data_IF_927560021560
#
_entry.id   IF_927560021560
#
_cell.length_a   1.000
_cell.length_b   1.000
_cell.length_c   1.000
_cell.angle_alpha   90.00
_cell.angle_beta   90.00
_cell.angle_gamma   90.00
#
_symmetry.space_group_name_H-M   'P 1'
#
loop_
_entity.id
_entity.type
_entity.pdbx_description
1 polymer ?
#
# COMPACT_ATOMS: atom_id res chain seq x y z
N UNK A 1 -6.09 -0.13 20.09
CA UNK A 1 -5.64 -1.08 18.79
C UNK A 1 -5.99 -0.36 17.43
N UNK A 2 -5.01 0.05 16.54
CA UNK A 2 -5.74 1.13 15.87
C UNK A 2 -5.79 0.64 14.60
N UNK A 3 -5.07 -0.62 14.16
CA UNK A 3 -5.35 -1.21 13.11
C UNK A 3 -4.79 -2.70 12.97
N UNK A 4 -5.82 -3.78 12.54
CA UNK A 4 -5.70 -5.13 12.13
C UNK A 4 -6.01 -5.43 11.37
N UNK A 5 -4.86 -6.33 10.52
CA UNK A 5 -5.29 -7.41 9.12
C UNK A 5 -5.09 -8.80 9.53
N UNK A 6 -5.72 -9.49 8.61
CA UNK A 6 -5.71 -10.86 8.52
C UNK A 6 -4.96 -11.15 7.35
N UNK A 7 -3.65 -12.28 7.49
CA UNK A 7 -2.76 -12.26 5.98
C UNK A 7 -3.47 -12.64 5.33
N UNK A 8 -3.21 -13.06 3.74
CA UNK A 8 -3.70 -13.05 2.72
C UNK A 8 -4.29 -15.10 2.81
N UNK A 9 -4.00 -15.63 3.60
CA UNK A 9 -5.02 -17.21 3.86
C UNK A 9 -6.02 -17.24 4.59
N UNK A 10 -5.92 -15.69 5.58
CA UNK A 10 -6.60 -15.86 6.71
C UNK A 10 -6.67 -17.06 8.27
N UNK A 11 -4.87 -17.39 7.78
CA UNK A 11 -4.87 -18.26 9.08
C UNK A 11 -3.70 -17.16 10.22
N UNK A 12 -2.84 -16.15 10.18
CA UNK A 12 -2.51 -15.54 10.45
C UNK A 12 -3.53 -13.51 11.21
N UNK A 13 -3.32 -12.86 12.00
CA UNK A 13 -4.25 -11.86 12.20
C UNK A 13 -2.66 -10.63 13.25
N UNK A 14 -2.49 -9.56 12.51
CA UNK A 14 -1.65 -8.53 12.97
C UNK A 14 -2.51 -7.68 13.32
N UNK A 15 -1.61 -7.14 14.50
CA UNK A 15 -2.66 -6.16 15.11
C UNK A 15 -1.23 -4.82 15.81
N UNK A 16 -1.94 -4.05 15.89
CA UNK A 16 -1.03 -2.57 16.32
C UNK A 16 -1.81 -1.56 17.03
N UNK A 17 -1.18 -1.36 18.10
CA UNK A 17 -1.84 -0.11 19.06
C UNK A 17 -0.81 1.30 19.59
N UNK A 18 -1.99 1.62 20.86
CA UNK A 18 -0.63 3.09 21.09
C UNK A 18 0.34 2.38 22.24
N UNK A 19 0.24 1.30 22.42
CA UNK A 19 1.89 0.47 23.21
C UNK A 19 3.18 -0.05 22.48
N UNK A 20 2.60 0.53 21.25
CA UNK A 20 4.31 0.68 20.77
C UNK A 20 4.37 -0.75 20.16
N UNK A 21 3.52 -1.47 20.08
CA UNK A 21 4.33 -3.14 19.26
C UNK A 21 3.17 -3.57 18.40
N UNK A 22 3.83 -4.21 17.68
CA UNK A 22 2.95 -4.93 16.81
C UNK A 22 2.84 -6.21 17.21
N UNK A 23 1.37 -7.16 17.28
CA UNK A 23 1.29 -8.37 17.27
C UNK A 23 0.57 -9.34 16.70
N UNK A 24 1.54 -10.42 16.45
CA UNK A 24 0.80 -12.08 15.59
C UNK A 24 -0.04 -12.47 16.19
N UNK A 25 -0.88 -12.70 15.91
CA UNK A 25 -2.23 -14.01 16.13
C UNK A 25 -1.97 -15.13 14.87
N UNK A 26 -1.76 -16.37 15.52
CA UNK A 26 -2.19 -17.89 14.68
C UNK A 26 -3.81 -17.74 15.65
N UNK A 27 -4.82 -17.73 14.02
CA UNK A 27 -6.21 -17.93 14.45
C UNK A 27 -6.39 -19.40 13.37
N UNK A 28 -7.17 -19.91 13.90
CA UNK A 28 -7.43 -21.44 13.56
C UNK A 28 -8.53 -21.93 14.00
N UNK A 29 -9.35 -21.96 13.50
CA UNK A 29 -10.53 -23.13 14.45
C UNK A 29 -11.30 -22.17 15.53
N UNK A 30 -11.07 -20.51 15.09
CA UNK A 30 -11.91 -19.31 15.81
C UNK A 30 -11.03 -19.36 17.01
N UNK A 31 -10.16 -20.34 17.81
CA UNK A 31 -9.06 -20.26 18.09
C UNK A 31 -7.98 -18.51 18.01
N UNK A 32 -7.40 -17.51 18.87
CA UNK A 32 -6.10 -17.11 18.90
C UNK A 32 -5.59 -17.42 20.07
N UNK A 33 -4.30 -17.21 19.33
CA UNK A 33 -2.90 -17.35 20.14
C UNK A 33 -1.93 -16.44 19.16
N UNK A 34 -1.62 -15.83 20.50
CA UNK A 34 -0.74 -14.77 19.82
C UNK A 34 0.90 -15.67 19.85
N UNK A 35 1.80 -15.57 18.87
CA UNK A 35 3.02 -16.23 17.80
C UNK A 35 3.72 -15.09 17.95
N UNK A 36 4.06 -13.96 18.10
CA UNK A 36 4.35 -13.22 18.38
C UNK A 36 4.65 -11.20 18.83
N UNK A 37 5.40 -11.17 19.41
CA UNK A 37 5.69 -9.38 19.18
C UNK A 37 6.36 -8.80 18.76
N UNK A 38 6.20 -7.81 17.69
CA UNK A 38 7.20 -7.34 17.72
C UNK A 38 7.67 -5.80 17.78
N UNK A 39 8.68 -5.24 18.28
CA UNK A 39 9.06 -4.41 19.27
C UNK A 39 9.87 -3.54 18.17
N UNK A 40 10.16 -2.39 17.95
CA UNK A 40 10.84 -1.23 17.35
C UNK A 40 10.44 -0.26 16.92
N UNK A 41 8.93 0.46 17.12
CA UNK A 41 8.50 1.32 17.22
C UNK A 41 8.56 2.01 18.47
N UNK A 42 8.52 3.53 18.82
CA UNK A 42 8.74 4.73 19.81
C UNK A 42 7.86 5.18 19.61
N UNK A 43 7.01 5.04 19.06
CA UNK A 43 5.33 5.70 19.58
C UNK A 43 4.25 4.92 19.09
N UNK A 44 3.20 5.32 18.90
CA UNK A 44 1.92 4.41 18.93
C UNK A 44 1.85 4.13 17.03
N UNK A 45 1.50 2.78 17.09
CA UNK A 45 1.16 2.34 15.62
C UNK A 45 0.17 2.45 15.06
N UNK A 46 0.25 2.94 13.86
CA UNK A 46 -1.51 3.60 12.91
C UNK A 46 -2.11 2.24 12.36
N UNK A 47 -0.71 1.53 11.62
CA UNK A 47 -1.45 0.47 10.53
C UNK A 47 -0.50 -0.20 10.36
N UNK A 48 -1.06 -1.46 10.17
CA UNK A 48 -0.32 -2.45 9.51
C UNK A 48 -0.75 -3.24 8.29
N UNK A 49 0.18 -3.90 7.61
CA UNK A 49 -0.05 -4.09 6.25
C UNK A 49 0.37 -5.49 5.95
N UNK A 50 0.21 -6.37 5.25
CA UNK A 50 0.52 -7.39 4.77
C UNK A 50 1.35 -7.50 3.59
N UNK A 51 2.26 -7.84 3.35
CA UNK A 51 2.70 -8.17 1.84
C UNK A 51 2.12 -9.72 1.25
N UNK A 52 1.99 -9.26 -0.05
CA UNK A 52 1.64 -10.80 -0.79
C UNK A 52 2.56 -12.30 -0.37
N UNK A 53 1.75 -13.13 -0.03
CA UNK A 53 2.99 -14.26 0.11
C UNK A 53 3.82 -14.98 -0.63
N UNK A 54 4.04 -14.17 -2.08
CA UNK A 54 4.70 -14.67 -3.02
C UNK A 54 6.05 -14.25 -2.77
N UNK A 55 6.17 -12.83 -2.19
CA UNK A 55 7.58 -12.46 -1.01
C UNK A 55 7.86 -13.03 0.19
N UNK A 56 7.42 -13.97 0.36
CA UNK A 56 7.61 -14.85 1.74
C UNK A 56 6.59 -14.15 3.04
N UNK A 57 6.61 -14.40 4.17
CA UNK A 57 5.97 -13.70 5.47
C UNK A 57 6.45 -12.28 5.62
N UNK A 58 5.83 -11.52 4.82
CA UNK A 58 6.31 -9.65 5.26
C UNK A 58 5.34 -8.86 5.82
N UNK A 59 5.55 -8.09 6.40
CA UNK A 59 4.73 -7.34 7.43
C UNK A 59 5.22 -5.79 7.83
N UNK A 60 4.17 -5.01 6.95
CA UNK A 60 4.66 -3.53 7.42
C UNK A 60 4.12 -3.10 8.59
N UNK A 61 4.77 -2.06 8.67
CA UNK A 61 3.94 -1.36 10.31
C UNK A 61 4.49 0.10 10.24
N UNK A 62 3.52 1.43 10.19
CA UNK A 62 3.70 2.67 10.37
C UNK A 62 3.41 3.15 11.82
N UNK A 63 4.15 4.57 12.17
CA UNK A 63 4.01 5.05 13.37
C UNK A 63 3.67 5.89 13.80
N UNK A 64 3.41 7.07 14.94
CA UNK A 64 3.65 8.70 15.28
C UNK A 64 5.18 8.29 15.35
N UNK A 65 6.42 7.45 15.34
CA UNK A 65 7.65 7.97 15.52
C UNK A 65 8.19 8.37 14.17
N UNK A 66 7.43 8.80 12.96
CA UNK A 66 7.85 9.10 11.66
C UNK A 66 8.46 8.01 10.91
N UNK A 67 8.40 6.76 11.37
CA UNK A 67 9.01 5.30 11.07
C UNK A 67 8.00 4.30 10.17
N UNK A 68 8.70 3.41 8.99
CA UNK A 68 8.16 2.56 8.57
C UNK A 68 8.86 1.13 8.78
N UNK A 69 8.63 0.45 9.57
CA UNK A 69 9.15 -0.73 9.65
C UNK A 69 8.96 -1.86 8.89
N UNK A 70 9.81 -2.48 7.95
CA UNK A 70 9.59 -3.69 7.14
C UNK A 70 9.88 -4.97 7.89
N UNK A 71 9.12 -5.61 8.60
CA UNK A 71 9.32 -7.09 8.95
C UNK A 71 8.94 -8.61 8.18
N UNK A 72 9.81 -9.35 8.57
CA UNK A 72 10.21 -10.97 7.87
C UNK A 72 10.29 -11.80 8.78
N UNK A 73 9.17 -13.18 8.50
CA UNK A 73 9.50 -13.93 9.48
C UNK A 73 10.26 -15.33 8.42
N UNK A 74 11.17 -15.77 9.31
CA UNK A 74 11.41 -16.67 9.06
C UNK A 74 11.81 -17.90 9.63
N UNK A 75 11.32 -19.25 9.64
CA UNK A 75 11.54 -20.27 10.40
C UNK A 75 10.63 -20.03 11.72
N UNK A 76 9.95 -19.18 12.01
CA UNK A 76 9.10 -18.62 13.09
C UNK A 76 9.81 -17.49 13.37
N UNK A 77 11.26 -16.62 13.26
CA UNK A 77 11.90 -15.67 13.69
C UNK A 77 10.82 -14.23 12.89
N UNK A 78 10.93 -13.71 13.55
CA UNK A 78 10.86 -12.23 13.10
C UNK A 78 12.02 -10.56 12.91
N UNK A 79 12.53 -10.50 12.19
CA UNK A 79 13.18 -9.59 12.22
C UNK A 79 12.69 -8.26 11.48
N UNK A 80 13.38 -7.05 12.14
CA UNK A 80 13.11 -6.48 10.85
C UNK A 80 14.36 -6.23 10.16
N UNK A 81 13.91 -6.14 8.28
CA UNK A 81 14.71 -6.27 7.51
C UNK A 81 14.69 -5.16 7.08
N UNK A 82 13.92 -4.13 6.97
CA UNK A 82 14.05 -2.36 6.60
C UNK A 82 13.45 -1.42 7.82
N UNK A 83 14.27 -0.16 7.75
CA UNK A 83 13.24 0.69 8.26
C UNK A 83 13.83 2.13 7.14
N UNK A 84 12.02 2.69 7.13
CA UNK A 84 12.53 4.32 6.29
C UNK A 84 12.00 5.07 7.65
N UNK A 85 13.07 5.75 7.77
CA UNK A 85 12.63 7.42 8.66
C UNK A 85 13.33 8.93 7.89
N UNK A 86 12.30 8.76 7.19
CA UNK A 86 13.16 10.03 5.70
C UNK A 86 11.32 11.08 5.90
N UNK A 87 10.22 10.48 6.54
CA UNK A 87 9.33 11.38 6.99
C UNK A 87 9.57 12.10 8.29
N UNK A 88 9.06 13.93 8.22
CA UNK A 88 9.36 14.44 8.90
C UNK A 88 8.14 14.56 10.17
N UNK A 89 7.42 13.74 10.37
CA UNK A 89 5.99 13.94 11.41
C UNK A 89 5.34 12.02 10.65
N UNK A 90 4.26 11.89 11.37
CA UNK A 90 3.49 10.37 11.56
C UNK A 90 2.99 9.81 10.45
N UNK A 91 3.70 8.59 10.26
CA UNK A 91 3.30 7.77 9.09
C UNK A 91 1.79 7.41 9.53
N UNK A 92 0.64 7.74 8.54
CA UNK A 92 -0.39 7.36 9.47
C UNK A 92 -1.14 6.28 8.53
N UNK A 93 -0.68 6.39 7.27
CA UNK A 93 -1.26 4.81 6.59
C UNK A 93 -0.27 4.18 5.47
N UNK A 94 -0.16 2.59 5.21
CA UNK A 94 0.35 1.83 4.51
C UNK A 94 -0.83 1.10 3.54
N UNK A 95 -0.03 0.70 2.44
CA UNK A 95 -0.95 -0.13 1.27
C UNK A 95 0.29 -0.57 0.40
N UNK A 96 0.42 -1.89 0.29
CA UNK A 96 1.24 -3.24 -0.72
C UNK A 96 0.41 -2.74 -1.85
N UNK A 97 1.11 -2.68 -2.66
CA UNK A 97 0.62 -2.65 -4.07
C UNK A 97 0.35 -3.85 -4.70
N UNK A 98 -0.34 -4.35 -5.84
CA UNK A 98 -0.38 -5.32 -6.30
C UNK A 98 1.11 -6.15 -6.79
N UNK A 99 0.60 -7.39 -6.33
CA UNK A 99 2.07 -7.97 -6.56
C UNK A 99 2.85 -8.27 -7.26
N UNK A 100 1.98 -8.37 -8.76
CA UNK A 100 2.27 -8.60 -9.92
C UNK A 100 3.39 -6.79 -10.84
N UNK A 101 3.33 -6.07 -9.66
CA UNK A 101 3.94 -4.56 -9.72
C UNK A 101 5.77 -5.55 -8.97
N UNK A 102 5.80 -6.03 -8.26
CA UNK A 102 6.68 -6.06 -7.41
C UNK A 102 6.55 -6.54 -5.66
N UNK A 103 7.75 -5.87 -5.05
CA UNK A 103 7.46 -6.08 -3.48
C UNK A 103 7.21 -4.01 -3.06
N UNK A 104 6.48 -3.50 -3.43
CA UNK A 104 6.12 -2.04 -3.56
C UNK A 104 5.04 -2.01 -2.77
N UNK A 105 5.55 -0.80 -1.33
CA UNK A 105 5.14 -0.06 -0.01
C UNK A 105 4.46 1.26 -0.84
N UNK A 106 3.32 1.34 0.00
CA UNK A 106 3.26 3.16 -0.40
C UNK A 106 2.95 3.81 1.19
N UNK A 107 3.35 4.85 1.53
CA UNK A 107 3.13 5.15 2.88
C UNK A 107 2.76 6.76 2.80
N UNK A 108 1.48 7.39 3.33
CA UNK A 108 1.01 8.46 3.87
C UNK A 108 1.61 9.09 5.03
N UNK A 109 2.01 10.21 4.86
CA UNK A 109 2.68 10.90 6.10
C UNK A 109 1.96 12.67 6.67
N UNK A 110 1.60 12.56 7.49
CA UNK A 110 1.40 13.69 8.42
C UNK A 110 2.15 14.85 7.66
N UNK A 111 3.51 14.66 7.18
CA UNK A 111 4.23 15.98 7.19
C UNK A 111 3.75 16.11 5.61
N UNK A 112 2.60 16.16 4.90
CA UNK A 112 2.12 15.68 3.43
C UNK A 112 2.63 15.16 1.94
N UNK A 113 3.52 14.69 2.96
CA UNK A 113 4.51 13.87 1.76
C UNK A 113 3.64 12.38 1.67
N UNK A 114 3.61 11.88 0.44
CA UNK A 114 3.90 10.16 0.22
C UNK A 114 5.03 9.77 -0.12
N UNK A 115 5.59 8.65 0.59
CA UNK A 115 6.80 7.71 -0.02
C UNK A 115 6.65 6.25 -0.62
N UNK A 116 7.10 5.99 -1.80
CA UNK A 116 6.84 4.66 -2.09
C UNK A 116 7.72 3.78 -2.30
N UNK A 117 8.28 2.78 -1.27
CA UNK A 117 8.86 1.80 -1.06
C UNK A 117 8.98 0.78 -1.92
N UNK A 118 10.42 0.95 -2.65
CA UNK A 118 10.40 -0.43 -3.54
C UNK A 118 11.25 -1.49 -3.53
N UNK A 119 11.12 -3.04 -3.38
CA UNK A 119 12.34 -3.98 -3.05
C UNK A 119 12.73 -4.24 -4.42
N UNK A 120 14.09 -4.49 -4.33
CA UNK A 120 14.84 -5.15 -5.91
C UNK A 120 15.25 -6.92 -5.59
N UNK A 121 15.07 -6.78 -4.39
CA UNK A 121 15.46 -8.54 -3.77
C UNK A 121 17.02 -8.40 -3.36
N UNK A 122 17.25 -9.19 -2.19
CA UNK A 122 18.76 -9.09 -2.15
C UNK A 122 18.52 -7.78 -0.86
N UNK A 123 17.70 -7.78 -0.12
CA UNK A 123 17.71 -6.28 1.19
C UNK A 123 17.67 -5.12 0.88
N UNK A 124 17.74 -4.95 -0.35
CA UNK A 124 17.78 -3.61 -1.06
C UNK A 124 16.34 -2.85 -1.49
N UNK A 125 16.35 -1.96 -0.73
CA UNK A 125 15.20 -0.83 -1.02
C UNK A 125 15.60 0.44 -1.45
N UNK A 126 14.89 0.72 -2.52
CA UNK A 126 14.84 1.98 -3.73
C UNK A 126 13.40 2.67 -2.70
N UNK A 127 13.09 4.37 -3.07
CA UNK A 127 12.51 4.97 -2.22
C UNK A 127 12.01 6.31 -3.47
N UNK A 128 10.94 6.73 -3.94
CA UNK A 128 10.51 7.60 -4.29
C UNK A 128 9.60 8.36 -3.37
N UNK A 129 10.02 9.58 -2.96
CA UNK A 129 9.11 10.54 -2.43
C UNK A 129 8.12 11.47 -2.61
N UNK A 130 6.98 11.68 -2.68
CA UNK A 130 6.40 12.74 -3.51
C UNK A 130 6.11 13.84 -2.67
N UNK A 131 6.76 14.72 -2.36
CA UNK A 131 7.08 16.14 -1.36
C UNK A 131 5.27 16.64 -1.91
N UNK A 132 4.92 17.22 -0.85
CA UNK A 132 3.45 18.15 -0.84
C UNK A 132 2.47 17.47 -1.78
N UNK A 133 2.19 16.40 -1.40
CA UNK A 133 1.25 15.48 -1.78
C UNK A 133 -0.14 16.03 -1.55
N UNK A 134 -0.15 16.54 -0.30
CA UNK A 134 -0.82 16.91 0.20
C UNK A 134 -0.54 18.49 1.26
N UNK A 135 -1.44 19.58 1.32
CA UNK A 135 -0.96 20.66 1.94
C UNK A 135 -1.13 20.22 3.42
N UNK A 136 -1.26 19.78 3.79
CA UNK A 136 -1.25 19.53 5.30
C UNK A 136 -1.35 18.27 6.04
N UNK A 137 -1.41 17.26 5.15
CA UNK A 137 -1.10 16.14 5.66
C UNK A 137 -2.07 14.66 4.84
N UNK A 138 -1.47 13.57 4.64
CA UNK A 138 -2.07 12.45 4.15
C UNK A 138 -1.87 11.45 5.14
N UNK A 139 -3.58 11.04 5.21
CA UNK A 139 -4.18 9.90 6.10
C UNK A 139 -4.48 8.85 5.72
N UNK A 140 -4.89 8.68 4.15
CA UNK A 140 -4.48 7.42 3.64
C UNK A 140 -4.04 7.80 2.34
N UNK A 141 -3.85 5.95 2.33
CA UNK A 141 -3.07 5.53 1.01
C UNK A 141 -3.88 4.59 0.31
N UNK A 142 -4.53 4.07 -0.84
CA UNK A 142 -4.66 2.72 -1.39
C UNK A 142 -4.75 2.60 -2.84
N UNK A 143 -4.04 1.32 -3.08
CA UNK A 143 -3.28 1.02 -4.12
C UNK A 143 -4.83 0.82 -5.30
N UNK A 144 -4.62 1.13 -6.55
CA UNK A 144 -5.69 0.51 -7.82
C UNK A 144 -5.28 -0.71 -7.71
N UNK A 145 -6.44 -1.44 -8.36
CA UNK A 145 -6.09 -2.82 -9.44
C UNK A 145 -5.24 -3.30 -10.00
N UNK A 146 -4.57 -4.20 -10.26
CA UNK A 146 -4.24 -3.99 -12.07
C UNK A 146 -5.49 -3.88 -12.80
N UNK A 147 -4.96 -2.69 -13.62
CA UNK A 147 -5.78 -2.63 -15.04
C UNK A 147 -5.10 -3.52 -15.34
N UNK A 148 -5.43 -5.28 -15.89
CA UNK A 148 -5.09 -5.31 -17.17
C UNK A 148 -5.80 -5.12 -18.64
N UNK A 149 -5.37 -4.34 -18.97
CA UNK A 149 -6.09 -3.91 -20.12
C UNK A 149 -5.28 -5.12 -21.28
N UNK A 150 -6.43 -6.28 -21.18
CA UNK A 150 -6.41 -7.05 -22.60
C UNK A 150 -6.09 -5.86 -24.26
N UNK A 151 -5.12 -5.25 -24.43
CA UNK A 151 -4.95 -4.27 -25.89
C UNK A 151 -5.32 -5.29 -26.87
N UNK A 152 -6.36 -5.75 -27.45
CA UNK A 152 -6.46 -6.79 -28.54
C UNK A 152 -6.07 -5.82 -29.86
N UNK A 153 -4.79 -5.65 -30.09
CA UNK A 153 -4.20 -5.27 -31.86
C UNK A 153 -4.05 -6.49 -32.50
N UNK A 154 -5.41 -6.20 -33.16
CA UNK A 154 -5.10 -7.44 -34.27
C UNK A 154 -7.16 -7.43 -34.73
N UNK A 155 -6.95 -6.52 -36.07
CA UNK A 155 -8.29 -7.24 -37.03
C UNK A 155 -8.56 -7.86 -36.95
N UNK A 156 -9.34 -8.97 -37.17
CA UNK A 156 -9.26 -10.59 -37.40
C UNK A 156 -9.74 -10.09 -38.87
N UNK A 157 -9.17 -10.06 -39.78
CA UNK A 157 -8.67 -10.71 -41.16
C UNK A 157 -8.94 -12.68 -41.19
N UNK A 158 -9.61 -13.36 -41.44
CA UNK A 158 -9.63 -14.30 -41.52
C UNK A 158 -8.56 -15.35 -42.32
N UNK A 159 -7.33 -14.99 -41.97
CA UNK A 159 -5.90 -15.78 -42.44
C UNK A 159 -5.14 -16.01 -41.40
N UNK A 160 -5.58 -16.97 -40.80
CA UNK A 160 -4.17 -18.58 -40.45
C UNK A 160 -3.15 -17.61 -39.53
N UNK A 161 -2.86 -16.46 -38.80
CA UNK A 161 -1.55 -15.88 -38.32
C UNK A 161 -1.89 -15.77 -36.53
N UNK A 162 -1.01 -16.36 -36.22
CA UNK A 162 -1.01 -16.20 -34.74
C UNK A 162 -1.29 -14.97 -33.80
N UNK A 163 -2.22 -14.78 -33.45
CA UNK A 163 -2.77 -13.58 -32.67
C UNK A 163 -1.03 -13.43 -31.58
N UNK A 164 -0.85 -12.64 -31.58
CA UNK A 164 0.67 -11.87 -31.05
C UNK A 164 -0.40 -11.39 -29.83
N UNK A 165 -0.69 -11.70 -28.42
CA UNK A 165 -1.24 -11.24 -27.01
C UNK A 165 0.09 -10.42 -26.87
N UNK A 166 0.30 -9.14 -26.95
CA UNK A 166 0.91 -7.98 -26.28
C UNK A 166 0.46 -7.68 -25.24
N UNK A 167 1.20 -8.26 -24.06
CA UNK A 167 0.81 -7.65 -22.90
C UNK A 167 0.89 -6.33 -22.54
N UNK A 168 0.34 -5.34 -22.46
CA UNK A 168 0.03 -3.98 -22.23
C UNK A 168 0.51 -3.44 -21.06
N UNK A 169 1.01 -2.71 -21.31
CA UNK A 169 1.89 -1.98 -19.62
C UNK A 169 0.86 -1.90 -18.92
N UNK A 170 0.95 -2.39 -17.50
CA UNK A 170 0.10 -1.90 -16.79
C UNK A 170 0.73 -0.49 -16.13
N UNK A 171 -0.63 -0.10 -15.81
CA UNK A 171 0.06 1.37 -15.46
C UNK A 171 -0.98 1.66 -13.91
N UNK A 172 0.62 1.80 -13.32
CA UNK A 172 0.56 1.54 -11.97
C UNK A 172 0.00 3.14 -11.53
N UNK A 173 -0.88 2.72 -10.39
CA UNK A 173 -1.85 3.95 -10.12
C UNK A 173 -2.12 3.66 -8.27
N UNK A 174 -2.16 4.74 -7.74
CA UNK A 174 -3.13 4.62 -6.27
C UNK A 174 -3.77 6.18 -6.07
N UNK A 175 -4.59 6.13 -4.66
CA UNK A 175 -5.44 7.18 -4.78
C UNK A 175 -4.81 7.67 -2.61
N UNK A 176 -4.81 9.07 -2.94
CA UNK A 176 -4.70 9.16 -1.59
C UNK A 176 -5.57 10.48 -0.93
N UNK A 177 -5.88 10.45 0.46
CA UNK A 177 -6.85 11.09 0.74
C UNK A 177 -5.68 11.99 2.03
N UNK A 178 -6.28 13.24 2.02
CA UNK A 178 -5.67 14.34 2.91
C UNK A 178 -6.48 15.18 4.01
N UNK A 179 -5.74 16.62 4.36
CA UNK A 179 -6.19 17.40 5.40
C UNK A 179 -6.51 18.33 4.93
N UNK A 180 -5.75 18.47 3.24
CA UNK A 180 -6.51 19.60 2.65
C UNK A 180 -7.47 19.21 1.84
N UNK A 181 -8.58 18.06 2.61
CA UNK A 181 -10.13 17.65 1.85
C UNK A 181 -10.05 17.21 0.72
N UNK A 182 -9.15 17.11 0.12
CA UNK A 182 -9.04 16.36 -1.12
C UNK A 182 -8.43 14.90 -1.23
N UNK A 183 -9.39 13.95 -2.74
CA UNK A 183 -8.74 12.96 -2.38
C UNK A 183 -7.86 13.17 -4.08
N UNK A 184 -6.76 12.29 -4.31
CA UNK A 184 -6.31 12.80 -5.57
C UNK A 184 -5.29 11.51 -6.01
N UNK A 185 -5.80 11.00 -7.26
CA UNK A 185 -4.85 10.26 -7.87
C UNK A 185 -3.33 10.01 -8.46
N UNK A 186 -2.61 9.47 -8.13
CA UNK A 186 -1.36 9.26 -8.62
C UNK A 186 -1.09 8.00 -9.76
N UNK A 187 -0.69 8.67 -10.74
CA UNK A 187 -0.06 7.84 -11.88
C UNK A 187 1.45 7.78 -11.69
N UNK A 188 2.41 6.69 -11.88
CA UNK A 188 3.59 6.58 -12.08
C UNK A 188 3.71 7.02 -13.73
N UNK A 189 4.61 7.57 -14.05
CA UNK A 189 5.58 8.01 -15.04
C UNK A 189 6.73 6.86 -15.54
N UNK A 190 6.73 5.81 -16.65
CA UNK A 190 8.25 5.72 -16.71
C UNK A 190 9.02 6.33 -17.47
N UNK A 191 8.89 7.18 -18.17
CA UNK A 191 9.35 8.02 -18.86
C UNK A 191 10.35 9.15 -17.95
N UNK A 192 9.44 9.81 -17.03
CA UNK A 192 10.06 10.38 -16.22
C UNK A 192 10.46 9.58 -14.78
N UNK A 193 10.44 8.29 -14.39
CA UNK A 193 11.29 7.58 -13.29
C UNK A 193 9.91 8.42 -12.07
N UNK A 194 8.67 9.01 -12.40
CA UNK A 194 8.32 9.45 -11.05
C UNK A 194 6.65 9.59 -10.94
N UNK A 195 5.93 9.68 -9.75
CA UNK A 195 4.47 9.99 -9.59
C UNK A 195 4.17 11.22 -10.29
N UNK A 196 2.66 11.14 -10.92
CA UNK A 196 2.41 12.68 -11.29
C UNK A 196 0.77 12.51 -10.55
N UNK A 197 0.66 14.00 -10.20
CA UNK A 197 -0.42 13.84 -9.74
C UNK A 197 -1.86 13.72 -11.49
N UNK A 198 -2.59 12.79 -11.48
CA UNK A 198 -3.49 12.39 -12.49
C UNK A 198 -4.66 12.96 -12.76
N UNK A 199 -5.23 12.97 -11.03
CA UNK A 199 -6.62 13.60 -11.04
C UNK A 199 -6.64 14.25 -9.81
N UNK A 200 -7.53 15.53 -9.42
CA UNK A 200 -7.59 15.96 -8.26
C UNK A 200 -9.25 16.56 -8.12
N UNK A 201 -9.33 15.13 -6.51
CA UNK A 201 -11.05 15.32 -6.72
C UNK A 201 -11.63 15.92 -5.41
N UNK A 202 -12.38 17.12 -4.96
CA UNK A 202 -12.65 17.94 -4.50
C UNK A 202 -14.17 17.68 -3.75
N UNK A 203 -14.50 16.77 -3.13
CA UNK A 203 -15.81 15.56 -2.88
C UNK A 203 -15.78 16.23 -1.11
N UNK A 204 -14.90 16.40 -0.59
CA UNK A 204 -15.21 16.81 0.60
C UNK A 204 -14.96 18.26 1.32
N UNK A 205 -15.51 18.49 2.34
CA UNK A 205 -15.58 20.41 2.82
C UNK A 205 -14.76 19.83 4.13
N UNK A 206 -13.95 18.87 4.68
CA UNK A 206 -13.40 18.54 5.66
C UNK A 206 -11.79 17.81 5.50
N UNK A 207 -11.44 17.51 6.78
CA UNK A 207 -10.43 16.33 6.54
C UNK A 207 -10.58 14.79 5.77
N UNK A 208 -10.54 14.62 4.93
CA UNK A 208 -10.37 13.14 4.36
C UNK A 208 -9.66 12.13 5.48
N UNK A 209 -10.78 11.16 5.77
CA UNK A 209 -10.33 10.31 6.78
C UNK A 209 -9.42 9.21 6.25
N UNK A 210 -10.36 8.15 5.09
CA UNK A 210 -10.34 6.87 4.45
C UNK A 210 -10.43 7.04 3.10
N UNK A 211 -9.52 6.80 2.21
CA UNK A 211 -9.86 6.20 1.02
C UNK A 211 -9.21 4.75 0.26
N UNK A 212 -10.47 4.37 -0.28
CA UNK A 212 -10.30 2.69 -0.40
C UNK A 212 -10.30 3.06 -2.12
N UNK A 213 -9.73 2.00 -2.98
CA UNK A 213 -9.85 1.60 -4.25
C UNK A 213 -10.33 0.46 -4.36
N UNK A 214 -11.96 0.39 -5.11
CA UNK A 214 -12.35 -0.82 -5.18
C UNK A 214 -11.57 -2.31 -5.88
N UNK A 215 -11.38 -3.35 -5.41
CA UNK A 215 -10.84 -4.16 -6.16
C UNK A 215 -11.88 -4.51 -7.58
N UNK A 216 -11.67 -4.59 -8.65
CA UNK A 216 -11.69 -4.57 -9.83
C UNK A 216 -13.05 -5.98 -9.98
N UNK A 217 -13.94 -5.24 -9.26
CA UNK A 217 -15.42 -5.53 -9.15
C UNK A 217 -16.67 -6.04 -10.88
N UNK A 218 -16.23 -5.00 -11.42
CA UNK A 218 -16.75 -4.95 -12.63
C UNK A 218 -15.79 -4.55 -14.01
N UNK A 219 -16.28 -5.22 -14.49
CA UNK A 219 -15.50 -5.03 -16.23
C UNK A 219 -15.80 -3.18 -16.65
N UNK A 220 -14.63 -2.50 -17.06
CA UNK A 220 -14.54 -1.47 -17.38
C UNK A 220 -14.97 0.33 -16.39
N UNK A 221 -15.36 0.10 -15.12
CA UNK A 221 -15.24 1.01 -14.31
C UNK A 221 -14.85 0.31 -13.21
N UNK A 222 -13.29 1.58 -12.48
CA UNK A 222 -12.98 1.89 -11.51
C UNK A 222 -13.93 2.43 -10.28
N UNK A 223 -13.34 2.37 -9.06
CA UNK A 223 -14.58 2.81 -8.03
C UNK A 223 -13.81 3.18 -6.76
N UNK A 224 -13.82 4.13 -6.47
CA UNK A 224 -12.89 4.81 -5.01
C UNK A 224 -14.12 5.23 -4.25
N UNK A 225 -13.79 4.65 -3.18
CA UNK A 225 -14.53 5.19 -2.06
C UNK A 225 -13.83 6.21 -0.93
N UNK A 226 -14.79 7.12 -0.46
CA UNK A 226 -13.72 8.10 0.55
C UNK A 226 -14.79 8.69 1.62
N UNK A 227 -14.18 8.55 2.78
CA UNK A 227 -14.85 9.75 3.58
C UNK A 227 -14.38 10.91 4.49
N UNK A 228 -14.87 11.68 4.90
CA UNK A 228 -14.07 12.50 5.90
C UNK A 228 -14.70 12.87 7.01
N UNK A 229 -14.22 13.50 8.01
CA UNK A 229 -14.96 14.16 9.27
C UNK A 229 -16.04 14.64 8.98
#
# INVERSE_FOLDING_TARGET
MHDAQMDYYGIRLATCSSDKTVKIFDVRNGAQKQVATLKGHEAPVWQVAWAHPMFGVILASCSYDRKVIIWKETDGNWENIYEYNKHDSSVNSLCWAPYEYGLILACGSSDGSVSVLSSTGGGRWDTKKIHNAHTIGCNAVSWAPVNAQLVYTGSVEYSGTNANLSTASSTKRFVTGGCDNLVKIWKYSDKEDTWQEEEKLEAHSNWVRDVAWAPSAHFGQSVIASCSQ
#
